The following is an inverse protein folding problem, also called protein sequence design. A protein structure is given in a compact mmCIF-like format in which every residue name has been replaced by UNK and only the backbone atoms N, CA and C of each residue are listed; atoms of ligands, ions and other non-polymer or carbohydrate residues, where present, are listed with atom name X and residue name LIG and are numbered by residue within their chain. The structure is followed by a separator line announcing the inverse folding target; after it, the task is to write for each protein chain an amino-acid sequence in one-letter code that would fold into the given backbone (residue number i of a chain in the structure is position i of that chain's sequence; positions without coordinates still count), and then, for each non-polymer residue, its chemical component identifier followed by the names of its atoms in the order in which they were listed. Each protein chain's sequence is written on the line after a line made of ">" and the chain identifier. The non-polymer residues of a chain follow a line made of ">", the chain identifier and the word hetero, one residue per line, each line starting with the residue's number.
data_IF_445227613184
#
_entry.id   IF_445227613184
#
_cell.length_a   1.000
_cell.length_b   1.000
_cell.length_c   1.000
_cell.angle_alpha   90.00
_cell.angle_beta   90.00
_cell.angle_gamma   90.00
#
_symmetry.space_group_name_H-M   'P 1'
#
loop_
_entity.id
_entity.type
_entity.pdbx_description
1 polymer ?
#
# COMPACT_ATOMS: atom_id res chain seq x y z
N UNK A 1 10.43 -17.23 2.31
CA UNK A 1 9.18 -17.66 1.61
C UNK A 1 8.97 -18.64 0.63
N UNK A 2 9.64 -19.54 0.61
CA UNK A 2 9.67 -20.45 -0.13
C UNK A 2 8.48 -20.85 -1.34
N UNK A 3 7.21 -20.70 -0.82
CA UNK A 3 6.18 -21.23 -1.29
C UNK A 3 4.59 -20.53 -1.73
N UNK A 4 5.55 -19.22 -1.48
CA UNK A 4 3.90 -18.22 -1.28
C UNK A 4 3.45 -18.49 -3.28
N UNK A 5 2.51 -18.41 -3.46
CA UNK A 5 1.71 -18.49 -4.65
C UNK A 5 1.42 -17.61 -5.21
N UNK A 6 2.29 -17.21 -6.65
CA UNK A 6 1.99 -15.34 -7.01
C UNK A 6 0.76 -14.72 -6.63
N UNK A 7 -0.29 -15.75 -6.77
CA UNK A 7 -2.17 -15.14 -6.34
C UNK A 7 -2.06 -14.79 -4.54
N UNK A 8 -1.18 -15.46 -3.48
CA UNK A 8 -1.18 -15.45 -2.58
C UNK A 8 -0.13 -14.00 -1.80
N UNK A 9 0.85 -13.49 -2.81
CA UNK A 9 1.51 -12.68 -3.02
C UNK A 9 0.75 -11.02 -3.74
N UNK A 10 0.01 -11.59 -4.74
CA UNK A 10 -1.13 -10.15 -5.16
C UNK A 10 -2.07 -9.74 -3.99
N UNK A 11 -2.47 -10.93 -3.34
CA UNK A 11 -3.75 -10.89 -2.39
C UNK A 11 -3.11 -10.05 -1.15
N UNK A 12 -1.66 -10.46 -0.91
CA UNK A 12 -1.00 -9.49 0.52
C UNK A 12 -1.44 -8.54 0.38
N UNK A 13 -0.02 -7.90 -1.18
CA UNK A 13 0.45 -6.63 -1.38
C UNK A 13 -1.18 -5.60 -1.88
N UNK A 14 -2.40 -6.54 -2.13
CA UNK A 14 -3.64 -5.90 -2.39
C UNK A 14 -4.12 -5.45 -1.85
N UNK A 15 -4.22 -6.12 -0.77
CA UNK A 15 -5.10 -6.02 0.80
C UNK A 15 -3.99 -4.57 1.37
N UNK A 16 -3.01 -4.55 1.39
CA UNK A 16 -1.95 -3.60 1.82
C UNK A 16 -2.41 -2.14 1.32
N UNK A 17 -2.53 -2.25 -0.10
CA UNK A 17 -3.09 -1.00 -0.90
C UNK A 17 -4.32 -0.57 -0.67
N UNK A 18 -4.93 -1.72 -0.52
CA UNK A 18 -6.67 -1.11 0.08
C UNK A 18 -6.50 -0.53 1.14
N UNK A 19 -6.10 -0.96 1.92
CA UNK A 19 -6.66 -0.60 3.69
C UNK A 19 -5.52 0.75 3.52
N UNK A 20 -4.27 0.84 3.25
CA UNK A 20 -3.54 1.83 2.88
C UNK A 20 -3.85 3.31 2.49
N UNK A 21 -4.72 3.16 1.68
CA UNK A 21 -5.20 3.94 0.89
C UNK A 21 -6.81 4.48 1.15
N UNK A 22 -7.75 3.49 1.67
CA UNK A 22 -8.29 3.94 2.86
C UNK A 22 -8.29 4.41 4.16
N UNK A 23 -7.33 4.41 4.95
CA UNK A 23 -6.83 5.07 6.00
C UNK A 23 -6.43 6.56 5.22
N UNK A 24 -5.44 6.26 4.27
CA UNK A 24 -4.75 7.43 3.63
C UNK A 24 -6.27 8.45 3.26
N UNK A 25 -6.94 8.26 2.92
CA UNK A 25 -8.19 9.29 2.66
C UNK A 25 -9.09 9.49 3.78
N UNK A 26 -8.97 8.76 5.12
CA UNK A 26 -9.59 9.18 6.31
C UNK A 26 -8.61 10.16 6.48
N UNK A 27 -7.80 9.96 6.66
CA UNK A 27 -6.76 10.70 7.33
C UNK A 27 -6.57 12.29 6.61
N UNK A 28 -6.91 11.99 5.40
CA UNK A 28 -6.76 13.66 4.32
C UNK A 28 -7.94 13.75 4.52
N UNK A 29 -9.14 13.60 5.04
CA UNK A 29 -10.44 14.46 4.93
C UNK A 29 -10.04 14.89 6.21
N UNK A 30 -9.39 14.24 7.23
CA UNK A 30 -9.67 14.78 8.58
C UNK A 30 -8.66 15.88 8.83
N UNK A 31 -7.33 15.86 7.62
CA UNK A 31 -6.44 16.97 7.83
C UNK A 31 -7.36 18.08 7.11
N UNK A 32 -8.34 18.19 6.42
CA UNK A 32 -8.89 19.03 5.34
C UNK A 32 -9.86 19.74 6.21
N UNK A 33 -10.53 18.76 7.15
CA UNK A 33 -11.35 19.47 8.14
C UNK A 33 -11.03 20.31 9.23
N UNK A 34 -9.49 20.54 9.34
CA UNK A 34 -8.63 21.32 10.17
C UNK A 34 -8.31 20.70 10.86
N UNK A 35 -8.11 19.36 11.13
CA UNK A 35 -7.04 18.47 11.68
C UNK A 35 -6.12 18.80 12.17
N UNK A 36 -5.38 20.06 12.57
CA UNK A 36 -3.93 20.55 13.14
C UNK A 36 -3.29 19.97 13.65
N UNK A 37 -2.73 18.61 14.10
CA UNK A 37 -1.74 18.10 14.71
C UNK A 37 -0.87 17.23 13.93
N UNK A 38 0.49 17.96 14.00
CA UNK A 38 1.41 17.24 13.42
C UNK A 38 1.35 16.18 13.50
N UNK A 39 1.30 15.20 14.40
CA UNK A 39 0.80 13.68 14.47
C UNK A 39 -0.02 13.31 12.92
N UNK A 40 -1.32 14.18 13.01
CA UNK A 40 -1.89 14.25 11.71
C UNK A 40 -1.47 14.06 10.36
N UNK A 41 -0.62 14.80 10.33
CA UNK A 41 0.18 14.97 9.29
C UNK A 41 1.06 13.62 8.94
N UNK A 42 1.99 13.40 10.25
CA UNK A 42 2.82 12.19 10.13
C UNK A 42 1.85 11.23 9.68
N UNK A 43 1.01 10.59 9.82
CA UNK A 43 0.09 9.52 9.67
C UNK A 43 -0.55 9.58 8.18
N UNK A 44 -0.44 10.94 8.07
CA UNK A 44 -1.04 10.69 6.67
C UNK A 44 0.41 10.34 5.41
N UNK A 45 1.23 11.28 5.78
CA UNK A 45 2.66 10.84 4.64
C UNK A 45 2.85 9.17 5.41
N UNK A 46 2.38 8.42 6.51
CA UNK A 46 2.73 7.16 6.78
C UNK A 46 1.98 6.45 6.13
N UNK A 47 0.58 6.45 5.74
CA UNK A 47 -0.51 5.96 4.72
C UNK A 47 -0.02 5.99 3.76
N UNK A 48 0.50 7.32 3.13
CA UNK A 48 0.99 6.96 1.72
C UNK A 48 1.83 6.22 1.10
N UNK A 49 3.09 6.33 2.15
CA UNK A 49 4.30 5.51 1.86
C UNK A 49 4.01 4.24 1.99
N UNK A 50 3.20 3.79 3.24
CA UNK A 50 2.19 1.99 2.75
C UNK A 50 1.81 1.72 1.34
N UNK A 51 0.66 2.63 1.25
CA UNK A 51 0.37 2.67 -0.09
C UNK A 51 1.11 2.41 -1.46
N UNK A 52 2.12 3.32 -1.40
CA UNK A 52 2.92 3.37 -2.25
C UNK A 52 3.94 2.35 -2.55
N UNK A 53 4.04 1.69 -1.06
CA UNK A 53 5.10 0.52 -1.11
C UNK A 53 3.66 -0.88 -1.37
N UNK A 54 2.84 -1.61 -0.75
CA UNK A 54 1.80 -1.65 -1.50
C UNK A 54 1.74 -2.21 -3.08
N UNK A 55 1.68 -1.07 -3.78
CA UNK A 55 1.53 -1.00 -4.88
C UNK A 55 2.88 -1.26 -5.77
N UNK A 56 3.99 -0.91 -5.37
CA UNK A 56 5.48 -1.52 -5.76
C UNK A 56 5.49 -3.23 -5.86
N UNK A 57 5.05 -3.34 -4.74
CA UNK A 57 4.92 -4.91 -4.43
C UNK A 57 4.39 -5.61 -5.28
N UNK A 58 3.13 -5.02 -5.64
CA UNK A 58 2.00 -5.46 -7.17
C UNK A 58 2.80 -5.45 -7.81
N UNK A 59 3.46 -4.56 -8.53
CA UNK A 59 4.32 -4.03 -9.83
C UNK A 59 5.45 -5.14 -9.93
N UNK A 60 6.05 -5.64 -8.67
CA UNK A 60 7.29 -5.86 -8.57
C UNK A 60 6.94 -7.70 -8.80
N UNK A 61 5.74 -8.13 -7.94
CA UNK A 61 5.42 -9.51 -8.50
C UNK A 61 5.42 -9.61 -9.83
N UNK A 62 4.36 -8.96 -10.37
CA UNK A 62 4.05 -8.89 -11.85
C UNK A 62 5.16 -9.54 -12.88
N UNK A 63 6.39 -8.37 -12.51
CA UNK A 63 7.78 -8.81 -13.09
C UNK A 63 8.60 -9.65 -12.85
N UNK A 64 8.38 -10.35 -11.34
CA UNK A 64 9.35 -11.34 -11.42
C UNK A 64 8.19 -12.71 -12.64
N UNK A 65 6.52 -12.38 -12.33
CA UNK A 65 5.88 -13.91 -13.11
C UNK A 65 6.38 -13.87 -14.56
N UNK A 66 6.81 -12.32 -15.22
CA UNK A 66 7.06 -12.27 -16.34
C UNK A 66 8.66 -12.73 -16.35
N UNK A 67 9.56 -12.63 -15.81
CA UNK A 67 10.55 -13.01 -16.10
C UNK A 67 10.93 -14.99 -15.66
N UNK A 68 10.12 -15.82 -14.75
CA UNK A 68 9.67 -16.67 -15.02
C UNK A 68 9.40 -17.65 -15.78
N UNK A 69 8.36 -16.91 -16.48
CA UNK A 69 7.72 -17.70 -17.60
C UNK A 69 8.45 -17.03 -18.91
N UNK A 70 9.11 -17.16 -19.01
CA UNK A 70 10.54 -16.87 -20.22
C UNK A 70 11.73 -18.16 -19.76
#
# INVERSE_FOLDING_TARGET
>A
MKNFSFNARLIYFGAIVLFSLGFFFLQLSSVMDGGTGIGSIILLVLWGVMAAFGIGGIIASFAVKKRNNK
#
